data_IF_155829545461
#
_entry.id   IF_155829545461
#
_cell.length_a   1.000
_cell.length_b   1.000
_cell.length_c   1.000
_cell.angle_alpha   90.00
_cell.angle_beta   90.00
_cell.angle_gamma   90.00
#
_symmetry.space_group_name_H-M   'P 1'
#
loop_
_entity.id
_entity.type
_entity.pdbx_description
1 polymer ?
#
# COMPACT_ATOMS: atom_id res chain seq x y z
N UNK A 1 0.62 11.34 3.15
CA UNK A 1 1.28 11.77 4.67
C UNK A 1 2.43 11.70 4.33
N UNK A 2 3.43 11.02 3.68
CA UNK A 2 5.32 10.95 3.77
C UNK A 2 5.58 11.79 5.38
N UNK A 3 4.89 10.69 6.45
CA UNK A 3 5.16 11.20 7.71
C UNK A 3 4.52 9.74 8.28
N UNK A 4 4.84 9.48 9.56
CA UNK A 4 4.28 8.50 10.22
C UNK A 4 3.33 9.25 11.05
N UNK A 5 2.45 8.12 11.08
CA UNK A 5 1.11 8.82 12.22
C UNK A 5 1.58 8.81 13.72
N UNK A 6 0.70 9.27 14.90
CA UNK A 6 1.25 9.95 16.18
C UNK A 6 1.94 8.41 16.55
N UNK A 7 1.24 7.18 16.43
CA UNK A 7 1.40 5.87 17.26
C UNK A 7 2.68 5.09 16.52
N UNK A 8 3.20 5.95 15.30
CA UNK A 8 4.50 5.23 15.06
C UNK A 8 3.52 4.29 13.44
N UNK A 9 2.68 4.05 13.29
CA UNK A 9 2.54 3.83 12.39
C UNK A 9 2.13 3.99 11.07
N UNK A 10 3.12 3.09 9.62
CA UNK A 10 3.41 3.73 8.74
C UNK A 10 2.08 3.53 7.41
N UNK A 11 1.12 3.07 7.77
CA UNK A 11 -0.09 2.72 6.99
C UNK A 11 -1.15 3.25 7.51
N UNK A 12 -2.56 2.95 6.85
CA UNK A 12 -3.38 2.87 7.42
C UNK A 12 -4.49 1.54 8.18
N UNK A 13 -5.08 2.01 9.56
CA UNK A 13 -5.68 0.80 10.07
C UNK A 13 -5.76 -0.53 8.93
N UNK A 14 -5.70 -1.73 9.58
CA UNK A 14 -6.01 -2.84 8.17
C UNK A 14 -4.96 -3.44 7.30
N UNK A 15 -4.15 -2.52 6.91
CA UNK A 15 -3.11 -2.68 5.68
C UNK A 15 -2.67 -4.22 6.19
N UNK A 16 -2.89 -5.26 5.58
CA UNK A 16 -2.47 -6.63 5.53
C UNK A 16 -1.48 -7.16 5.57
N UNK A 17 -0.01 -6.32 5.36
CA UNK A 17 0.72 -6.49 5.63
C UNK A 17 1.72 -5.52 6.67
N UNK A 18 1.17 -5.30 7.66
CA UNK A 18 1.55 -3.75 8.61
C UNK A 18 2.73 -4.45 9.33
N UNK A 19 2.78 -6.30 9.42
CA UNK A 19 3.87 -6.57 9.89
C UNK A 19 5.29 -6.75 9.52
N UNK A 20 5.27 -6.10 8.15
CA UNK A 20 6.46 -6.10 7.15
C UNK A 20 6.89 -4.86 7.96
N UNK A 21 6.55 -4.04 8.45
CA UNK A 21 6.98 -2.77 8.87
C UNK A 21 6.95 -2.47 10.03
N UNK A 22 7.07 -3.53 10.79
CA UNK A 22 7.36 -3.38 12.48
C UNK A 22 8.75 -3.13 12.37
N UNK A 23 9.53 -2.08 13.68
CA UNK A 23 10.58 -1.70 13.27
C UNK A 23 11.09 -0.22 12.94
N UNK A 24 10.31 -0.22 11.49
CA UNK A 24 10.62 0.75 10.50
C UNK A 24 10.43 2.75 11.60
N UNK A 25 9.74 2.28 12.27
CA UNK A 25 9.79 3.82 13.25
C UNK A 25 10.58 4.49 13.58
N UNK A 26 10.84 2.84 14.65
CA UNK A 26 12.31 3.20 16.03
C UNK A 26 13.31 2.97 15.21
N UNK A 27 13.40 2.71 13.70
CA UNK A 27 14.49 2.83 13.02
C UNK A 27 15.04 4.06 12.31
N UNK A 28 14.05 5.01 12.30
CA UNK A 28 13.69 6.50 11.83
C UNK A 28 13.46 7.36 12.39
N UNK A 29 13.12 7.03 13.57
CA UNK A 29 12.73 8.22 15.13
C UNK A 29 13.94 9.34 15.24
N UNK A 30 13.72 10.23 15.16
CA UNK A 30 14.61 11.17 15.21
C UNK A 30 15.62 11.73 14.03
N UNK A 31 15.58 11.02 13.41
CA UNK A 31 16.66 10.70 11.86
C UNK A 31 15.92 11.79 11.08
N UNK A 32 14.83 11.60 10.78
CA UNK A 32 13.76 11.66 9.11
C UNK A 32 13.07 12.75 9.99
N UNK A 33 12.86 13.78 10.21
CA UNK A 33 11.71 15.04 10.10
C UNK A 33 11.18 16.55 9.61
N UNK A 34 10.04 16.48 9.66
CA UNK A 34 9.73 17.49 8.46
C UNK A 34 8.83 18.58 9.06
N UNK A 35 8.66 19.77 8.56
CA UNK A 35 7.53 20.69 8.95
C UNK A 35 6.31 19.87 8.84
N UNK A 36 5.27 19.95 9.91
CA UNK A 36 3.97 19.37 10.01
C UNK A 36 3.10 20.28 8.58
N UNK A 37 2.10 19.72 8.40
CA UNK A 37 0.99 20.43 7.25
C UNK A 37 0.30 21.55 8.28
N UNK A 38 0.43 22.57 8.19
CA UNK A 38 -0.27 23.58 8.86
C UNK A 38 0.97 24.79 9.16
N UNK A 39 2.16 23.72 8.99
CA UNK A 39 3.25 25.08 9.35
C UNK A 39 3.97 24.73 10.50
N UNK A 40 2.99 24.16 11.88
CA UNK A 40 3.27 24.60 13.19
C UNK A 40 3.70 22.98 13.63
N UNK A 41 5.09 22.82 13.92
CA UNK A 41 5.66 21.77 14.42
C UNK A 41 6.11 21.21 13.84
N UNK A 42 6.45 19.92 13.89
CA UNK A 42 7.45 18.30 13.00
C UNK A 42 6.78 17.18 13.50
N UNK A 43 6.70 16.24 12.36
CA UNK A 43 6.36 14.99 12.05
C UNK A 43 7.98 14.11 11.63
N UNK A 44 7.73 12.65 12.27
CA UNK A 44 8.28 11.68 12.04
C UNK A 44 8.60 11.73 10.39
N UNK A 45 8.85 11.29 9.66
CA UNK A 45 9.48 10.54 8.18
C UNK A 45 10.68 9.50 8.17
N UNK A 46 10.69 9.27 6.80
CA UNK A 46 11.62 8.08 6.59
C UNK A 46 12.91 9.04 5.45
N UNK A 47 13.60 7.95 5.30
CA UNK A 47 14.58 8.68 4.36
C UNK A 47 14.12 8.53 2.99
N UNK A 48 13.25 7.68 2.73
CA UNK A 48 12.47 7.53 1.43
C UNK A 48 11.46 8.70 1.13
N UNK A 49 10.69 8.76 2.47
CA UNK A 49 10.04 9.84 2.32
C UNK A 49 10.25 11.00 2.43
N UNK A 50 11.08 11.63 2.82
CA UNK A 50 12.34 12.96 2.31
C UNK A 50 12.44 13.02 1.08
N UNK A 51 12.88 11.62 0.23
CA UNK A 51 13.44 11.91 -0.67
C UNK A 51 11.95 12.11 -1.92
N UNK A 52 10.87 11.69 -1.47
CA UNK A 52 9.48 11.63 -2.30
C UNK A 52 9.43 12.92 -2.39
N UNK A 53 9.30 13.67 -0.88
CA UNK A 53 8.78 14.82 -0.50
C UNK A 53 9.83 16.23 -1.65
N UNK A 54 10.68 16.06 -1.66
CA UNK A 54 12.02 16.50 -2.31
C UNK A 54 11.97 16.53 -3.58
N UNK A 55 11.52 15.51 -3.95
CA UNK A 55 10.95 15.12 -5.46
C UNK A 55 9.66 15.98 -5.87
N UNK A 56 8.52 16.10 -5.02
CA UNK A 56 7.12 16.42 -4.86
C UNK A 56 7.49 18.10 -5.28
N UNK A 57 8.23 18.39 -4.33
CA UNK A 57 8.07 19.90 -4.36
C UNK A 57 9.47 20.40 -5.57
N UNK A 58 9.88 19.93 -6.07
CA UNK A 58 10.57 20.22 -7.22
C UNK A 58 9.42 20.09 -8.40
N UNK A 59 8.71 19.11 -8.35
CA UNK A 59 7.94 19.03 -9.73
C UNK A 59 6.85 19.88 -9.62
N UNK A 60 6.45 20.15 -8.08
CA UNK A 60 5.21 21.35 -8.02
C UNK A 60 6.09 22.98 -8.33
N UNK A 61 6.88 22.91 -7.91
CA UNK A 61 7.71 24.20 -8.13
C UNK A 61 8.06 24.60 -9.95
N UNK A 62 7.95 23.74 -10.55
CA UNK A 62 8.30 23.86 -11.67
C UNK A 62 6.83 23.41 -12.76
N UNK A 63 5.98 23.43 -12.32
CA UNK A 63 4.98 23.07 -13.08
C UNK A 63 3.77 24.36 -13.00
N UNK A 64 3.53 24.08 -13.69
CA UNK A 64 1.81 25.34 -14.21
C UNK A 64 0.42 24.56 -13.91
N UNK A 65 0.12 23.75 -13.20
CA UNK A 65 -0.65 23.18 -12.50
C UNK A 65 -1.07 23.61 -10.74
N UNK A 66 -2.15 23.88 -10.30
CA UNK A 66 -2.06 23.95 -8.82
C UNK A 66 -2.20 22.71 -8.30
N UNK A 67 -1.40 22.37 -7.64
CA UNK A 67 -1.14 20.85 -6.79
C UNK A 67 -1.20 21.53 -5.22
N UNK A 68 -2.55 20.69 -4.72
CA UNK A 68 -2.67 20.45 -3.20
C UNK A 68 -2.52 19.99 -2.02
N UNK A 69 -1.93 19.68 -1.37
CA UNK A 69 -1.85 19.08 -0.16
C UNK A 69 -2.84 18.69 0.68
N UNK A 70 -3.68 17.51 0.84
CA UNK A 70 -4.49 17.57 1.09
C UNK A 70 -4.57 16.16 2.48
N UNK A 71 -3.03 16.20 3.43
CA UNK A 71 -2.56 15.46 3.81
C UNK A 71 -2.61 15.74 5.53
N UNK A 72 -4.10 16.31 6.41
CA UNK A 72 -4.12 16.41 7.15
C UNK A 72 -3.37 15.53 8.24
N UNK A 73 -2.63 16.19 8.96
CA UNK A 73 -1.35 15.39 10.08
C UNK A 73 -0.61 14.63 9.30
N UNK A 74 -0.34 15.37 8.11
CA UNK A 74 1.10 14.64 7.47
C UNK A 74 2.32 15.64 7.12
N UNK A 75 3.48 15.43 6.33
CA UNK A 75 4.26 16.38 5.90
C UNK A 75 3.58 17.87 5.14
N UNK A 76 4.01 18.50 5.43
CA UNK A 76 4.03 19.91 4.78
C UNK A 76 4.87 19.42 3.20
N UNK A 77 4.36 20.06 1.82
CA UNK A 77 5.08 19.91 0.85
C UNK A 77 5.00 21.29 0.32
N UNK A 78 6.09 21.81 0.60
CA UNK A 78 6.58 23.06 -0.44
C UNK A 78 6.33 23.53 -1.65
N UNK A 79 6.01 24.06 -2.18
CA UNK A 79 4.99 24.62 -3.17
C UNK A 79 3.61 24.29 -3.84
N UNK A 80 3.49 23.28 -2.87
CA UNK A 80 2.02 22.78 -2.54
C UNK A 80 1.04 23.88 -1.96
N UNK A 81 -0.53 23.62 -2.31
CA UNK A 81 -1.37 24.69 -1.62
C UNK A 81 -1.94 23.97 -0.59
N UNK A 82 -1.86 24.24 0.73
CA UNK A 82 -2.53 22.70 2.02
C UNK A 82 -3.82 23.47 2.17
N UNK A 83 -4.53 22.36 1.53
CA UNK A 83 -6.22 22.54 1.77
C UNK A 83 -6.84 20.86 2.70
N UNK A 84 -7.90 21.32 3.56
CA UNK A 84 -8.26 20.29 4.10
C UNK A 84 -9.04 19.20 3.07
N UNK A 85 -8.69 17.95 2.55
CA UNK A 85 -9.25 17.34 1.16
C UNK A 85 -11.28 17.39 1.49
N UNK A 86 -11.69 17.37 2.37
CA UNK A 86 -13.09 17.52 2.30
C UNK A 86 -13.47 19.13 1.78
N UNK A 87 -13.09 20.00 2.13
CA UNK A 87 -13.02 21.62 1.44
C UNK A 87 -12.66 21.00 -0.04
N UNK A 88 -11.72 20.80 -0.36
CA UNK A 88 -11.29 20.53 -1.65
C UNK A 88 -11.94 19.92 -2.54
N UNK A 89 -12.72 18.90 -1.88
CA UNK A 89 -13.75 18.17 -2.53
C UNK A 89 -15.04 18.55 -2.84
N UNK A 90 -15.58 19.49 -1.95
CA UNK A 90 -16.62 20.10 -1.98
C UNK A 90 -16.69 21.49 -2.78
N UNK A 91 -15.56 22.11 -2.88
CA UNK A 91 -14.95 23.38 -4.13
C UNK A 91 -14.71 22.67 -5.48
N UNK A 92 -14.35 21.27 -5.85
CA UNK A 92 -14.55 21.13 -7.18
C UNK A 92 -14.81 19.99 -7.35
N UNK A 93 -16.02 19.32 -6.49
CA UNK A 93 -17.12 18.34 -6.92
C UNK A 93 -18.45 19.14 -7.12
N UNK A 94 -18.43 19.73 -8.36
CA UNK A 94 -19.73 20.83 -8.70
C UNK A 94 -20.76 19.82 -8.47
N UNK A 95 -20.99 18.59 -8.48
CA UNK A 95 -22.22 17.49 -8.42
C UNK A 95 -21.66 17.05 -7.49
N UNK A 96 -22.98 16.61 -6.32
CA UNK A 96 -23.20 14.98 -5.28
C UNK A 96 -23.33 13.79 -6.08
N UNK A 97 -22.30 13.23 -6.76
CA UNK A 97 -22.44 11.91 -7.91
C UNK A 97 -23.86 11.10 -7.20
N UNK A 98 -24.89 11.14 -8.16
CA UNK A 98 -25.99 10.10 -7.63
C UNK A 98 -25.16 8.53 -7.22
N UNK A 99 -24.89 8.69 -6.23
CA UNK A 99 -24.51 6.55 -5.58
C UNK A 99 -25.34 5.83 -5.95
N UNK A 100 -26.55 6.00 -6.77
CA UNK A 100 -27.07 4.95 -7.27
C UNK A 100 -26.56 4.32 -7.98
N UNK A 101 -25.03 3.48 -7.48
CA UNK A 101 -24.86 2.02 -8.01
C UNK A 101 -25.86 1.15 -8.43
N UNK A 102 -25.24 1.07 -9.75
CA UNK A 102 -26.90 -0.16 -10.33
C UNK A 102 -26.56 -1.17 -9.39
N UNK A 103 -27.44 -1.62 -8.45
CA UNK A 103 -27.38 -3.16 -7.75
C UNK A 103 -26.83 -4.23 -8.37
N UNK A 104 -25.30 -4.70 -7.78
CA UNK A 104 -25.39 -5.97 -8.06
C UNK A 104 -26.36 -7.14 -8.64
N UNK A 105 -26.39 -7.63 -9.88
CA UNK A 105 -27.55 -8.53 -10.16
C UNK A 105 -27.30 -9.92 -9.43
N UNK A 106 -27.91 -10.52 -8.38
CA UNK A 106 -27.69 -12.06 -7.78
C UNK A 106 -27.62 -13.14 -9.08
N UNK A 107 -26.55 -13.34 -9.85
CA UNK A 107 -26.51 -14.54 -10.66
C UNK A 107 -27.46 -15.52 -10.28
N UNK A 108 -28.28 -16.03 -10.95
CA UNK A 108 -29.12 -16.90 -11.05
C UNK A 108 -28.40 -18.22 -10.79
N UNK A 109 -29.09 -19.55 -10.10
CA UNK A 109 -28.58 -20.51 -9.13
C UNK A 109 -27.48 -21.49 -10.31
N UNK A 110 -27.96 -21.33 -11.82
CA UNK A 110 -27.10 -21.86 -13.08
C UNK A 110 -25.81 -21.51 -13.18
N UNK A 111 -25.29 -19.64 -12.98
CA UNK A 111 -24.06 -19.04 -13.58
C UNK A 111 -23.96 -19.33 -12.18
N UNK A 112 -24.31 -19.27 -11.19
CA UNK A 112 -23.53 -19.39 -9.70
C UNK A 112 -22.52 -20.67 -9.74
N UNK A 113 -23.54 -22.14 -9.98
CA UNK A 113 -23.51 -23.33 -10.00
C UNK A 113 -21.94 -23.67 -11.28
N UNK A 114 -22.45 -22.81 -12.52
CA UNK A 114 -20.82 -22.64 -13.64
C UNK A 114 -19.51 -21.94 -12.83
N UNK A 115 -19.90 -21.09 -12.50
CA UNK A 115 -18.84 -20.37 -11.90
C UNK A 115 -17.82 -20.90 -10.87
N UNK A 116 -18.84 -21.97 -9.56
CA UNK A 116 -18.71 -22.05 -9.08
C UNK A 116 -17.59 -23.59 -9.25
N UNK A 117 -18.26 -24.50 -9.70
CA UNK A 117 -17.77 -25.27 -10.83
C UNK A 117 -15.84 -24.80 -11.74
N UNK A 118 -16.00 -23.85 -12.07
CA UNK A 118 -14.61 -23.11 -12.71
C UNK A 118 -13.20 -23.25 -11.80
N UNK A 119 -14.25 -22.45 -10.79
CA UNK A 119 -13.47 -21.80 -9.20
C UNK A 119 -12.97 -23.52 -8.64
N UNK A 120 -14.05 -24.40 -8.47
CA UNK A 120 -13.36 -25.35 -8.39
C UNK A 120 -12.50 -26.51 -8.90
N UNK A 121 -12.56 -26.18 -10.11
CA UNK A 121 -11.00 -26.81 -11.29
C UNK A 121 -10.05 -26.14 -10.69
N UNK A 122 -10.08 -25.23 -10.74
CA UNK A 122 -8.85 -24.13 -10.67
C UNK A 122 -7.93 -24.26 -9.36
N UNK A 123 -8.58 -24.29 -8.06
CA UNK A 123 -8.58 -24.73 -6.65
C UNK A 123 -7.97 -26.12 -6.71
N UNK A 124 -8.30 -27.03 -7.54
CA UNK A 124 -7.84 -28.76 -7.76
C UNK A 124 -6.37 -28.74 -8.62
N UNK A 125 -6.93 -26.97 -9.73
CA UNK A 125 -5.18 -27.34 -10.32
C UNK A 125 -4.41 -26.84 -9.82
N UNK A 126 -4.62 -26.20 -8.90
CA UNK A 126 -3.26 -25.26 -7.75
C UNK A 126 -2.89 -26.56 -7.06
N UNK A 127 -3.72 -27.03 -6.22
CA UNK A 127 -3.74 -27.99 -5.29
C UNK A 127 -2.54 -29.49 -5.73
N UNK A 128 -2.53 -29.55 -7.27
CA UNK A 128 -2.19 -30.69 -8.02
C UNK A 128 -0.97 -29.89 -8.32
N UNK A 129 -0.76 -28.99 -8.64
CA UNK A 129 0.43 -28.68 -8.43
C UNK A 129 1.47 -27.87 -7.67
N UNK A 130 1.06 -27.25 -6.75
CA UNK A 130 1.66 -27.26 -5.51
C UNK A 130 2.14 -28.37 -4.51
N UNK A 131 1.21 -29.65 -4.59
CA UNK A 131 1.78 -31.26 -4.35
C UNK A 131 2.73 -31.20 -5.25
N UNK A 132 3.06 -31.63 -6.71
CA UNK A 132 3.93 -31.39 -7.54
C UNK A 132 5.37 -30.90 -7.20
N UNK A 133 5.23 -29.08 -6.69
CA UNK A 133 6.37 -28.84 -6.34
C UNK A 133 7.03 -29.03 -5.27
N UNK A 134 6.00 -29.54 -4.18
CA UNK A 134 6.77 -30.21 -2.55
C UNK A 134 7.24 -31.10 -3.10
N UNK A 135 7.21 -32.34 -3.97
CA UNK A 135 8.21 -33.27 -4.26
C UNK A 135 9.10 -32.86 -4.83
N UNK A 136 9.48 -32.15 -6.04
CA UNK A 136 10.32 -31.43 -6.98
C UNK A 136 11.10 -30.58 -5.49
N UNK A 137 11.04 -29.63 -4.68
CA UNK A 137 11.58 -29.30 -3.52
C UNK A 137 12.28 -30.23 -2.78
N UNK A 138 11.57 -31.43 -2.50
CA UNK A 138 12.09 -32.21 -1.75
C UNK A 138 13.31 -33.24 -2.33
N UNK A 139 13.06 -33.64 -3.94
CA UNK A 139 14.03 -33.93 -4.52
C UNK A 139 15.40 -33.21 -4.27
N UNK A 140 15.20 -31.84 -4.85
CA UNK A 140 16.43 -31.33 -4.71
C UNK A 140 16.97 -31.05 -3.21
N UNK A 141 16.24 -30.84 -2.11
CA UNK A 141 16.53 -31.32 -0.83
C UNK A 141 17.80 -32.32 -0.73
N UNK A 142 17.57 -33.63 -1.37
CA UNK A 142 17.93 -34.52 -0.93
C UNK A 142 19.18 -34.72 -1.93
N UNK A 143 18.81 -33.98 -3.07
CA UNK A 143 20.21 -34.31 -3.93
C UNK A 143 21.24 -33.70 -3.18
N UNK A 144 21.33 -32.56 -2.59
CA UNK A 144 21.48 -30.64 -1.71
C UNK A 144 22.79 -31.94 -0.59
N UNK A 145 21.58 -32.43 -0.51
CA UNK A 145 22.19 -33.23 1.22
C UNK A 145 23.45 -34.20 0.89
N UNK A 146 23.02 -35.17 0.17
CA UNK A 146 23.63 -36.07 -0.82
C UNK A 146 25.15 -35.61 -1.27
N UNK A 147 25.36 -34.48 -1.99
CA UNK A 147 26.36 -33.58 -2.14
C UNK A 147 26.71 -32.58 -1.07
N UNK A 148 26.29 -32.61 0.30
CA UNK A 148 27.20 -32.03 1.31
C UNK A 148 27.39 -33.01 2.48
N UNK A 149 26.92 -34.37 2.33
CA UNK A 149 27.44 -35.06 3.67
C UNK A 149 27.39 -36.52 3.11
N UNK A 150 27.66 -36.73 1.41
CA UNK A 150 27.77 -37.80 1.00
C UNK A 150 29.43 -37.86 1.04
N UNK A 151 30.09 -38.71 1.79
CA UNK A 151 31.56 -38.85 1.65
C UNK A 151 31.84 -39.43 0.26
N UNK A 152 32.80 -39.57 -0.38
CA UNK A 152 33.80 -39.84 -1.49
C UNK A 152 33.44 -41.40 -1.40
#
# INVERSE_FOLDING_TARGET
DLAYAKDGQTHSQGFIHANLHNGDYERDLDRFSTTAYGGNGKVQSSEIWTLFRQIFENFIAFSKSKTYNCTEGGARIESAIEKPFKELCEDLLENKKDKKFKKLQVLNTKEQVKLGLKIYQKIKKNMNLSLNFKTECKKVQKQIHNLTHGKN
#
